data_IF_613818062392
#
_entry.id   IF_613818062392
#
_cell.length_a   1.000
_cell.length_b   1.000
_cell.length_c   1.000
_cell.angle_alpha   90.00
_cell.angle_beta   90.00
_cell.angle_gamma   90.00
#
_symmetry.space_group_name_H-M   'P 1'
#
loop_
_entity.id
_entity.type
_entity.pdbx_description
1 polymer ?
#
# COMPACT_ATOMS: atom_id res chain seq x y z
N UNK A 1 27.56 -23.67 5.04
CA UNK A 1 25.96 -23.46 3.88
C UNK A 1 25.79 -21.98 3.16
N UNK A 2 26.02 -21.60 2.30
CA UNK A 2 24.97 -20.42 1.69
C UNK A 2 23.74 -19.86 1.26
N UNK A 3 23.15 -19.45 2.52
CA UNK A 3 21.83 -18.97 2.72
C UNK A 3 21.27 -18.09 1.84
N UNK A 4 21.76 -18.34 0.29
CA UNK A 4 21.54 -17.15 -0.43
C UNK A 4 20.97 -17.83 -1.85
N UNK A 5 20.65 -19.19 -1.60
CA UNK A 5 20.07 -19.66 -2.76
C UNK A 5 18.45 -19.66 -2.78
N UNK A 6 17.96 -18.72 -3.78
CA UNK A 6 16.63 -18.49 -3.69
C UNK A 6 15.96 -19.73 -4.55
N UNK A 7 14.93 -20.38 -3.92
CA UNK A 7 14.09 -21.25 -4.49
C UNK A 7 13.32 -21.02 -5.60
N UNK A 8 13.32 -19.75 -5.54
CA UNK A 8 12.47 -19.52 -7.10
C UNK A 8 13.16 -18.23 -7.72
N UNK A 9 13.86 -18.28 -8.69
CA UNK A 9 15.00 -17.27 -8.80
C UNK A 9 14.27 -16.00 -8.87
N UNK A 10 14.43 -14.78 -8.55
CA UNK A 10 13.64 -13.58 -9.02
C UNK A 10 12.57 -13.27 -7.73
N UNK A 11 12.28 -14.25 -6.80
CA UNK A 11 11.10 -14.13 -5.87
C UNK A 11 11.50 -12.92 -5.01
N UNK A 12 12.88 -12.53 -5.25
CA UNK A 12 13.22 -11.95 -3.51
C UNK A 12 13.05 -10.36 -4.15
N UNK A 13 13.25 -10.22 -5.43
CA UNK A 13 13.58 -8.98 -6.41
C UNK A 13 11.79 -8.30 -6.14
N UNK A 14 10.94 -9.57 -6.24
CA UNK A 14 9.66 -9.02 -6.60
C UNK A 14 9.19 -8.69 -5.17
N UNK A 15 9.63 -9.82 -4.09
CA UNK A 15 9.13 -9.30 -2.83
C UNK A 15 9.35 -7.80 -2.50
N UNK A 16 10.58 -7.09 -2.73
CA UNK A 16 11.06 -6.22 -2.27
C UNK A 16 10.22 -5.54 -3.42
N UNK A 17 9.96 -5.41 -5.04
CA UNK A 17 8.84 -4.27 -5.28
C UNK A 17 7.47 -4.14 -4.59
N UNK A 18 6.68 -5.19 -4.36
CA UNK A 18 5.94 -4.98 -3.19
C UNK A 18 5.69 -4.20 -2.27
N UNK A 19 7.12 -4.72 -1.42
CA UNK A 19 7.49 -3.59 0.13
C UNK A 19 7.09 -2.32 -0.50
N UNK A 20 8.22 -2.34 -1.75
CA UNK A 20 8.89 -0.86 -1.78
C UNK A 20 7.21 -0.11 -2.31
N UNK A 21 5.88 -0.69 -3.04
CA UNK A 21 5.23 -0.58 -3.69
C UNK A 21 4.11 0.35 -2.27
N UNK A 22 4.57 -0.96 -1.38
CA UNK A 22 2.90 -0.55 0.00
C UNK A 22 3.60 0.45 0.61
N UNK A 23 4.98 0.66 0.60
CA UNK A 23 5.74 1.60 1.34
C UNK A 23 5.19 3.02 0.94
N UNK A 24 5.42 3.37 -0.52
CA UNK A 24 5.12 4.55 -1.19
C UNK A 24 3.70 4.71 -1.37
N UNK A 25 2.96 4.03 -1.45
CA UNK A 25 1.33 4.27 -1.18
C UNK A 25 1.09 4.81 0.68
N UNK A 26 2.10 4.49 1.09
CA UNK A 26 1.84 4.63 2.82
C UNK A 26 2.39 6.03 3.18
N UNK A 27 3.54 6.07 2.80
CA UNK A 27 4.26 7.79 2.34
C UNK A 27 3.54 8.44 1.60
N UNK A 28 2.26 8.51 0.69
CA UNK A 28 2.04 8.82 0.25
C UNK A 28 0.55 9.19 0.95
N UNK A 29 -0.13 8.56 1.62
CA UNK A 29 -1.34 8.92 2.60
C UNK A 29 -0.74 9.61 3.82
N UNK A 30 0.75 9.76 4.23
CA UNK A 30 1.17 10.68 5.32
C UNK A 30 1.53 12.07 4.60
N UNK A 31 1.67 12.16 3.38
CA UNK A 31 2.14 13.71 2.96
C UNK A 31 0.71 14.16 2.72
N UNK A 32 -0.02 13.68 2.30
CA UNK A 32 -1.63 13.96 2.02
C UNK A 32 -1.95 14.28 3.41
N UNK A 33 -2.12 13.92 4.06
CA UNK A 33 -3.01 13.47 5.61
C UNK A 33 -2.45 13.97 6.86
N UNK A 34 -1.09 14.09 6.98
CA UNK A 34 -0.25 14.11 7.96
C UNK A 34 -0.53 13.01 9.14
N UNK A 35 -0.82 12.19 8.79
CA UNK A 35 -1.07 10.87 9.85
C UNK A 35 0.08 10.17 9.97
N UNK A 36 -0.20 9.41 11.14
CA UNK A 36 0.80 8.16 12.11
C UNK A 36 1.16 7.13 11.15
N UNK A 37 2.18 6.82 10.87
CA UNK A 37 2.71 5.17 10.25
C UNK A 37 1.77 3.67 10.34
N UNK A 38 0.45 4.13 12.05
CA UNK A 38 -0.43 2.86 11.56
C UNK A 38 -1.42 2.89 11.15
N UNK A 39 -1.51 4.60 11.21
CA UNK A 39 -2.99 5.31 10.51
C UNK A 39 -3.13 5.08 8.78
N UNK A 40 -1.24 5.25 8.36
CA UNK A 40 -1.41 4.90 6.75
C UNK A 40 -1.41 3.98 6.68
N UNK A 41 -0.64 3.10 7.51
CA UNK A 41 -0.89 1.33 6.80
C UNK A 41 -2.53 0.35 6.87
N UNK A 42 -3.27 1.48 7.91
CA UNK A 42 -4.46 0.90 8.22
C UNK A 42 -5.63 1.56 7.01
N UNK A 43 -5.03 2.62 6.31
CA UNK A 43 -6.07 3.33 4.98
C UNK A 43 -5.47 2.63 3.94
N UNK A 44 -4.04 1.85 3.73
CA UNK A 44 -3.41 1.23 2.73
C UNK A 44 -4.49 0.06 2.45
N UNK A 45 -4.50 -0.73 4.04
CA UNK A 45 -5.47 -2.03 3.87
C UNK A 45 -6.88 -1.80 3.46
N UNK A 46 -7.62 -1.02 3.84
CA UNK A 46 -8.63 -0.13 3.40
C UNK A 46 -8.93 -0.29 1.95
N UNK A 47 -8.34 0.63 1.78
CA UNK A 47 -8.15 1.27 0.18
C UNK A 47 -7.99 -0.22 -0.86
N UNK A 48 -6.81 -0.97 -0.18
CA UNK A 48 -6.52 -2.29 -1.10
C UNK A 48 -7.73 -3.16 -0.98
N UNK A 49 -8.53 -3.36 0.00
CA UNK A 49 -9.97 -4.26 0.09
C UNK A 49 -10.62 -4.45 -0.21
N UNK A 50 -10.95 -2.86 -0.26
CA UNK A 50 -11.71 -2.13 -1.10
C UNK A 50 -11.92 -1.77 -2.92
N UNK A 51 -10.05 -2.34 -3.07
CA UNK A 51 -10.15 -2.11 -4.56
C UNK A 51 -10.09 -1.19 -4.95
N UNK A 52 -9.53 -0.15 -4.13
CA UNK A 52 -9.64 1.34 -4.90
C UNK A 52 -8.36 1.86 -4.97
N UNK A 53 -7.14 0.89 -5.08
CA UNK A 53 -5.88 0.79 -5.36
C UNK A 53 -5.64 -0.30 -6.03
N UNK A 54 -5.48 -0.50 -6.99
CA UNK A 54 -4.59 -1.54 -8.00
C UNK A 54 -2.95 -1.10 -7.93
N UNK A 55 -2.29 -2.46 -7.55
CA UNK A 55 -0.42 -2.67 -7.91
C UNK A 55 -0.37 -2.54 -9.39
N UNK A 56 0.26 -1.65 -9.53
CA UNK A 56 1.61 -1.68 -10.67
C UNK A 56 2.78 -2.71 -10.49
N UNK A 57 2.56 -3.42 -10.73
CA UNK A 57 3.69 -5.14 -10.64
C UNK A 57 4.93 -4.45 -11.44
N UNK A 58 4.63 -3.65 -12.56
CA UNK A 58 5.86 -3.75 -12.99
C UNK A 58 6.56 -2.15 -12.89
N UNK A 59 5.96 -1.34 -12.41
CA UNK A 59 6.63 -0.24 -11.45
C UNK A 59 6.75 -0.28 -10.28
N UNK A 60 6.21 -0.77 -9.49
CA UNK A 60 6.59 -1.53 -8.29
C UNK A 60 5.54 -0.04 -7.39
N UNK A 61 4.45 0.44 -7.72
CA UNK A 61 3.37 0.77 -7.12
C UNK A 61 2.01 0.78 -7.11
N UNK A 62 1.28 1.15 -6.06
CA UNK A 62 -0.21 1.26 -5.73
C UNK A 62 -0.88 2.54 -6.49
N UNK A 63 -1.41 2.34 -7.41
CA UNK A 63 -2.14 3.39 -8.05
C UNK A 63 -3.86 3.45 -7.68
N UNK A 64 -4.30 4.32 -7.65
CA UNK A 64 -5.79 4.52 -7.15
C UNK A 64 -6.16 4.35 -8.53
N UNK A 65 -7.87 3.71 -8.19
CA UNK A 65 -8.13 3.62 -10.03
C UNK A 65 -9.13 4.66 -10.08
N UNK A 66 -9.42 5.81 -9.39
CA UNK A 66 -10.21 7.07 -9.89
C UNK A 66 -9.04 8.16 -8.90
N UNK A 67 -8.58 9.36 -9.44
CA UNK A 67 -7.92 10.23 -8.22
C UNK A 67 -8.54 10.70 -7.17
N UNK A 68 -9.77 10.93 -7.07
CA UNK A 68 -10.47 11.44 -5.87
C UNK A 68 -10.18 10.21 -4.34
N UNK A 69 -9.82 9.08 -4.99
CA UNK A 69 -9.40 8.18 -3.76
C UNK A 69 -8.17 9.12 -3.36
N UNK A 70 -7.27 9.63 -3.52
CA UNK A 70 -6.24 10.58 -2.63
C UNK A 70 -6.48 11.82 -2.12
N UNK A 71 -7.70 12.37 -2.35
CA UNK A 71 -8.59 13.50 -1.49
C UNK A 71 -8.03 12.92 -0.19
N UNK A 72 -7.14 14.47 0.98
CA UNK A 72 -7.13 13.43 2.26
C UNK A 72 -8.16 13.49 3.03
N UNK A 73 -9.51 13.66 2.54
CA UNK A 73 -11.03 13.32 3.37
C UNK A 73 -11.05 11.85 2.86
N UNK A 74 -10.69 11.61 1.66
CA UNK A 74 -10.91 9.82 1.59
C UNK A 74 -10.27 9.15 2.32
N UNK A 75 -8.79 9.29 2.21
CA UNK A 75 -7.75 9.32 2.84
C UNK A 75 -7.80 9.33 4.63
N UNK A 76 -8.70 10.11 5.01
CA UNK A 76 -8.76 9.99 6.26
C UNK A 76 -10.06 9.15 6.50
N UNK A 77 -10.92 9.10 6.16
CA UNK A 77 -12.01 8.40 5.85
C UNK A 77 -11.57 6.90 5.75
N UNK A 78 -10.70 6.66 4.62
CA UNK A 78 -10.46 4.81 4.93
C UNK A 78 -9.35 4.92 6.27
N UNK A 79 -8.84 6.00 7.36
CA UNK A 79 -8.10 5.67 8.16
C UNK A 79 -9.10 5.28 9.46
N UNK A 80 -10.59 6.38 9.32
CA UNK A 80 -11.76 5.67 10.56
C UNK A 80 -12.55 4.70 10.40
N UNK A 81 -11.84 3.99 9.52
CA UNK A 81 -12.85 3.24 8.56
C UNK A 81 -13.24 2.03 9.93
N UNK A 82 -14.44 1.39 10.20
CA UNK A 82 -14.53 0.25 10.95
C UNK A 82 -13.50 -0.86 11.02
N UNK A 83 -13.09 -1.09 12.08
CA UNK A 83 -11.88 -2.27 11.97
C UNK A 83 -13.33 -3.98 11.90
N UNK A 84 -14.18 -3.46 12.50
CA UNK A 84 -15.44 -4.70 12.43
C UNK A 84 -15.30 -5.34 11.02
N UNK A 85 -15.17 -4.64 9.91
CA UNK A 85 -15.02 -5.59 8.53
C UNK A 85 -13.88 -6.31 8.15
N UNK A 86 -13.06 -6.27 9.11
CA UNK A 86 -11.43 -7.03 9.13
C UNK A 86 -11.10 -8.20 9.56
#
# INVERSE_FOLDING_TARGET
>A
MNDNIEKIPGAKAIGQRLANAELNFRETVRDLTSCSEEEALKAFNVMRKLKEIQLDSGGGRYNVIHGMYLEPEVLRNAINYPSSDF
#
